data_IF_363229866548
#
_entry.id   IF_363229866548
#
_cell.length_a   1.000
_cell.length_b   1.000
_cell.length_c   1.000
_cell.angle_alpha   90.00
_cell.angle_beta   90.00
_cell.angle_gamma   90.00
#
_symmetry.space_group_name_H-M   'P 1'
#
loop_
_entity.id
_entity.type
_entity.pdbx_description
1 polymer ?
#
# COMPACT_ATOMS: atom_id res chain seq x y z
N UNK A 1 3.49 8.54 -6.15
CA UNK A 1 2.85 8.59 -5.07
C UNK A 1 2.52 6.91 -4.60
N UNK A 2 2.33 6.93 -3.41
CA UNK A 2 1.28 5.54 -3.36
C UNK A 2 0.08 5.44 -3.03
N UNK A 3 -0.11 4.25 -3.85
CA UNK A 3 -1.66 4.04 -3.83
C UNK A 3 -2.51 2.58 -3.05
N UNK A 4 -3.24 2.94 -1.93
CA UNK A 4 -3.43 1.86 -0.68
C UNK A 4 -5.25 1.72 -1.48
N UNK A 5 -5.50 0.54 -1.66
CA UNK A 5 -6.96 0.09 -1.71
C UNK A 5 -7.15 -0.68 -0.58
N UNK A 6 -8.03 -0.61 0.37
CA UNK A 6 -8.25 -0.86 1.51
C UNK A 6 -9.73 -0.94 1.60
N UNK A 7 -10.54 -1.02 2.93
CA UNK A 7 -11.83 -1.09 3.41
C UNK A 7 -11.14 -0.05 5.05
N UNK A 8 -12.61 0.24 5.56
CA UNK A 8 -13.10 0.97 6.87
C UNK A 8 -11.90 -0.14 8.04
N UNK A 9 -12.91 -1.23 8.35
CA UNK A 9 -12.05 -1.91 9.40
C UNK A 9 -11.13 -2.98 8.61
N UNK A 10 -10.17 -2.47 8.35
CA UNK A 10 -9.03 -3.38 7.67
C UNK A 10 -7.65 -2.94 8.84
N UNK A 11 -7.53 -3.87 9.59
CA UNK A 11 -6.10 -3.58 10.51
C UNK A 11 -5.05 -3.36 9.64
N UNK A 12 -4.82 -3.91 8.46
CA UNK A 12 -3.47 -3.99 8.47
C UNK A 12 -3.24 -2.79 7.23
N UNK A 13 -5.04 -2.52 6.45
CA UNK A 13 -4.71 -1.32 5.30
C UNK A 13 -4.26 0.12 6.75
N UNK A 14 -4.54 -0.06 8.10
CA UNK A 14 -4.81 0.99 8.73
C UNK A 14 -2.90 1.13 8.78
N UNK A 15 -2.45 -0.14 9.36
CA UNK A 15 -0.70 -0.27 9.20
C UNK A 15 -0.03 0.47 8.21
N UNK A 16 -0.88 -0.45 7.05
CA UNK A 16 -0.01 0.43 5.58
C UNK A 16 0.06 2.01 5.89
N UNK A 17 -1.36 2.43 6.15
CA UNK A 17 -1.11 4.07 6.16
C UNK A 17 -0.53 4.59 7.33
N UNK A 18 -0.34 4.09 8.46
CA UNK A 18 0.81 4.58 9.59
C UNK A 18 2.11 4.33 8.86
N UNK A 19 2.12 3.44 7.95
CA UNK A 19 3.83 3.38 7.38
C UNK A 19 4.50 4.21 6.65
N UNK A 20 3.09 4.34 5.93
CA UNK A 20 3.84 5.08 4.59
C UNK A 20 3.87 6.95 5.15
N UNK A 21 3.18 7.15 6.05
CA UNK A 21 3.37 8.38 6.91
C UNK A 21 4.11 8.61 7.89
N UNK A 22 4.77 7.25 8.59
CA UNK A 22 5.70 7.26 9.35
C UNK A 22 6.97 7.46 8.57
N UNK A 23 7.19 6.89 6.99
CA UNK A 23 8.17 7.08 6.36
C UNK A 23 7.75 8.35 5.17
N UNK A 24 7.25 9.60 5.75
CA UNK A 24 7.00 10.63 5.04
C UNK A 24 7.08 10.28 3.37
N UNK A 25 6.20 9.58 3.17
CA UNK A 25 5.35 9.08 2.10
C UNK A 25 4.62 9.69 1.77
N UNK A 26 4.32 10.64 0.56
CA UNK A 26 2.55 10.74 0.13
C UNK A 26 2.45 9.45 -0.24
N UNK A 27 0.74 9.42 0.15
CA UNK A 27 -0.07 8.21 0.00
C UNK A 27 -1.51 8.80 0.02
N UNK A 28 -2.13 7.84 -0.88
CA UNK A 28 -3.70 7.96 -1.36
C UNK A 28 -4.46 6.76 -0.66
N UNK A 29 -5.05 6.54 0.23
CA UNK A 29 -6.18 5.85 0.87
C UNK A 29 -7.29 6.06 -0.09
N UNK A 30 -7.48 4.96 -0.58
CA UNK A 30 -8.69 3.98 -1.62
C UNK A 30 -9.53 2.83 -0.97
N UNK A 31 -10.62 3.72 -0.27
CA UNK A 31 -11.31 2.98 0.80
C UNK A 31 -12.74 2.52 0.00
N UNK A 32 -12.76 1.51 -0.43
CA UNK A 32 -13.73 0.87 -0.87
C UNK A 32 -14.94 0.74 0.07
N UNK A 33 -15.46 0.84 0.57
CA UNK A 33 -16.46 0.59 1.62
C UNK A 33 -16.96 2.33 1.44
N UNK A 34 -16.84 3.07 0.81
CA UNK A 34 -16.88 4.95 0.87
C UNK A 34 -17.17 5.17 -0.53
N UNK A 35 -16.48 4.07 -1.34
CA UNK A 35 -16.46 4.35 -2.82
C UNK A 35 -16.74 3.29 -3.78
N UNK A 36 -17.39 2.86 -3.98
CA UNK A 36 -17.73 1.55 -5.19
C UNK A 36 -16.68 1.88 -6.36
N UNK A 37 -16.14 3.22 -6.93
CA UNK A 37 -15.35 3.13 -7.87
C UNK A 37 -13.66 2.88 -7.72
N UNK A 38 -13.44 2.48 -6.32
CA UNK A 38 -11.89 2.44 -5.91
C UNK A 38 -12.00 0.58 -6.06
N UNK A 39 -13.30 -0.32 -5.60
CA UNK A 39 -13.50 -0.90 -5.89
C UNK A 39 -13.38 -1.67 -7.62
N UNK A 40 -14.04 -0.95 -8.33
CA UNK A 40 -13.92 -1.09 -9.40
C UNK A 40 -12.83 -0.90 -10.23
N UNK A 41 -11.78 0.08 -9.92
CA UNK A 41 -10.17 0.21 -10.31
C UNK A 41 -9.54 -0.44 -9.72
N UNK A 42 -9.60 -1.45 -8.42
CA UNK A 42 -8.81 -2.24 -7.74
C UNK A 42 -8.97 -3.47 -8.78
N UNK A 43 -10.75 -3.82 -9.06
CA UNK A 43 -11.03 -5.52 -10.02
C UNK A 43 -9.90 -5.08 -11.08
N UNK A 44 -9.99 -4.27 -11.95
CA UNK A 44 -9.79 -3.68 -12.98
C UNK A 44 -8.19 -3.45 -13.09
N UNK A 45 -7.40 -3.54 -12.26
CA UNK A 45 -6.01 -3.41 -11.65
C UNK A 45 -5.33 -4.97 -11.64
N UNK A 46 -6.36 -5.43 -10.70
CA UNK A 46 -5.75 -7.01 -9.99
C UNK A 46 -6.77 -7.85 -9.92
N UNK A 47 -7.37 -8.39 -11.28
CA UNK A 47 -8.52 -9.00 -11.37
C UNK A 47 -8.80 -10.46 -10.17
N UNK A 48 -7.90 -10.46 -9.91
CA UNK A 48 -7.28 -11.94 -9.03
C UNK A 48 -6.85 -11.81 -7.51
N UNK A 49 -7.20 -10.41 -6.99
CA UNK A 49 -7.15 -9.81 -6.06
C UNK A 49 -8.09 -10.49 -4.83
N UNK A 50 -7.87 -11.15 -3.64
CA UNK A 50 -8.28 -11.05 -2.53
C UNK A 50 -8.25 -10.91 -1.58
N UNK A 51 -7.74 -10.04 -0.96
CA UNK A 51 -7.57 -9.59 0.47
C UNK A 51 -6.59 -8.11 -0.17
N UNK A 52 -7.07 -7.13 1.47
CA UNK A 52 -6.53 -5.79 1.31
C UNK A 52 -5.64 -5.65 2.44
N UNK A 53 -4.82 -4.97 2.52
CA UNK A 53 -4.69 -3.91 1.51
C UNK A 53 -4.22 -4.35 0.25
N UNK A 54 -4.14 -3.94 -0.73
CA UNK A 54 -3.43 -3.90 -2.69
C UNK A 54 -2.94 -2.50 -2.80
N UNK A 55 -1.77 -2.63 -3.09
CA UNK A 55 -0.98 -1.22 -2.89
C UNK A 55 0.24 -1.45 -4.43
N UNK A 56 -0.18 -0.08 -4.57
CA UNK A 56 0.92 0.49 -5.82
C UNK A 56 1.61 1.63 -5.03
N UNK A 57 2.58 1.72 -6.14
CA UNK A 57 3.90 2.67 -5.50
C UNK A 57 4.65 3.07 -7.04
N UNK A 58 4.08 4.27 -7.41
CA UNK A 58 4.69 4.69 -8.65
C UNK A 58 4.17 3.55 -9.53
N UNK A 59 2.38 3.56 -9.55
CA UNK A 59 2.38 2.61 -10.58
C UNK A 59 3.09 1.46 -10.91
N UNK A 60 3.63 1.07 -9.69
CA UNK A 60 4.18 -0.48 -9.62
C UNK A 60 3.81 -1.56 -8.38
N UNK A 61 2.84 -2.24 -8.69
CA UNK A 61 2.78 -3.01 -7.83
C UNK A 61 3.38 -3.61 -6.93
N UNK A 62 3.27 -3.26 -5.58
CA UNK A 62 3.83 -4.13 -4.76
C UNK A 62 2.92 -5.06 -3.60
N UNK A 63 1.54 -5.28 -3.53
CA UNK A 63 1.47 -6.20 -2.48
C UNK A 63 0.64 -5.81 -2.00
N UNK A 64 1.02 -6.18 -0.43
CA UNK A 64 -0.32 -6.16 0.49
C UNK A 64 0.81 -5.51 2.01
N UNK A 65 0.47 -5.58 2.70
CA UNK A 65 1.11 -4.79 4.03
C UNK A 65 2.64 -5.27 4.08
N UNK A 66 3.01 -6.44 4.07
CA UNK A 66 3.66 -7.18 4.34
C UNK A 66 5.03 -6.93 3.47
N UNK A 67 4.48 -6.94 2.49
CA UNK A 67 5.14 -6.57 1.35
C UNK A 67 5.46 -5.17 0.51
N UNK A 68 4.53 -4.35 0.89
CA UNK A 68 4.82 -2.96 1.41
C UNK A 68 6.27 -2.47 2.22
N UNK A 69 5.87 -2.91 3.39
CA UNK A 69 7.18 -2.79 4.52
C UNK A 69 8.29 -3.61 4.19
N UNK A 70 8.75 -4.69 3.57
CA UNK A 70 9.90 -4.83 2.71
C UNK A 70 10.31 -4.43 1.78
N UNK A 71 9.49 -3.85 0.75
CA UNK A 71 9.54 -2.46 -0.05
C UNK A 71 10.37 -1.21 0.15
N UNK A 72 9.97 -1.10 1.68
CA UNK A 72 10.46 0.40 2.51
C UNK A 72 11.73 0.00 2.72
N UNK A 73 12.11 -1.36 3.32
CA UNK A 73 13.41 -1.52 4.23
C UNK A 73 14.45 -2.15 2.76
N UNK A 74 14.00 -2.27 1.76
CA UNK A 74 14.88 -2.68 0.88
C UNK A 74 15.73 -1.38 0.23
N UNK A 75 14.30 -0.08 0.19
CA UNK A 75 14.64 1.24 -0.20
C UNK A 75 15.67 2.20 0.93
N UNK A 76 15.53 1.45 1.97
CA UNK A 76 15.85 2.66 3.03
C UNK A 76 17.46 2.28 3.24
N UNK A 77 17.01 0.63 3.32
CA UNK A 77 17.94 0.22 3.73
C UNK A 77 19.13 0.06 2.94
N UNK A 78 19.50 0.27 2.15
CA UNK A 78 20.12 -0.06 0.70
C UNK A 78 20.91 1.30 0.95
N UNK A 79 20.71 2.05 1.65
CA UNK A 79 21.64 3.24 1.88
C UNK A 79 22.17 3.74 3.46
N UNK A 80 21.31 2.80 4.05
CA UNK A 80 21.44 3.13 5.34
C UNK A 80 22.91 2.14 5.78
N UNK A 81 22.57 1.45 4.89
CA UNK A 81 23.40 0.92 5.30
C UNK A 81 24.67 0.95 5.01
N UNK A 82 24.08 1.27 4.55
CA UNK A 82 25.23 1.17 4.49
C UNK A 82 25.78 1.16 5.87
N UNK A 83 24.85 1.08 6.50
CA UNK A 83 24.85 0.30 7.24
C UNK A 83 24.96 -0.48 7.82
N UNK A 84 25.40 -0.53 7.28
CA UNK A 84 25.78 -1.49 7.28
C UNK A 84 26.25 -0.95 6.60
#
# INVERSE_FOLDING_TARGET
MIEIYGTTACKWCKAAVALAEAQGLKFEYRNMDLNDQFYTELKARKPDFKTVPQIWWDSRYIGGYSDFAQEIENTSGGYGDGKV
#
